data_IF_943946887423
#
_entry.id   IF_943946887423
#
_cell.length_a   1.000
_cell.length_b   1.000
_cell.length_c   1.000
_cell.angle_alpha   90.00
_cell.angle_beta   90.00
_cell.angle_gamma   90.00
#
_symmetry.space_group_name_H-M   'P 1'
#
loop_
_entity.id
_entity.type
_entity.pdbx_description
1 polymer ?
#
# COMPACT_ATOMS: atom_id res chain seq x y z
N UNK A 1 -21.36 -33.82 56.10
CA UNK A 1 -22.68 -33.24 55.37
C UNK A 1 -23.08 -31.59 55.59
N UNK A 2 -22.94 -31.12 54.73
CA UNK A 2 -22.96 -31.48 53.14
C UNK A 2 -22.08 -30.37 52.34
N UNK A 3 -22.02 -30.71 51.21
CA UNK A 3 -20.74 -30.46 50.26
C UNK A 3 -22.07 -29.87 48.88
N UNK A 4 -21.76 -28.56 49.01
CA UNK A 4 -22.36 -27.74 47.83
C UNK A 4 -21.19 -26.72 47.24
N UNK A 5 -20.81 -27.69 46.01
CA UNK A 5 -19.58 -27.12 45.06
C UNK A 5 -21.06 -26.22 44.11
N UNK A 6 -20.63 -24.82 43.30
CA UNK A 6 -21.36 -23.88 42.74
C UNK A 6 -20.05 -23.22 41.77
N UNK A 7 -19.95 -23.69 41.10
CA UNK A 7 -19.56 -23.05 39.45
C UNK A 7 -18.67 -21.67 39.31
N UNK A 8 -17.47 -21.67 39.05
CA UNK A 8 -17.13 -20.94 38.56
C UNK A 8 -17.57 -19.89 37.10
N UNK A 9 -17.83 -19.33 37.15
CA UNK A 9 -17.79 -17.99 35.87
C UNK A 9 -16.80 -16.98 35.71
N UNK A 10 -15.33 -16.99 35.14
CA UNK A 10 -14.39 -16.25 34.69
C UNK A 10 -15.14 -15.67 33.76
N UNK A 11 -14.56 -14.04 33.61
CA UNK A 11 -15.41 -13.57 32.69
C UNK A 11 -14.68 -14.41 31.02
N UNK A 12 -15.19 -15.15 30.44
CA UNK A 12 -15.07 -15.39 28.72
C UNK A 12 -14.98 -14.08 28.57
N UNK A 13 -14.16 -13.34 28.34
CA UNK A 13 -14.43 -12.34 26.63
C UNK A 13 -13.66 -11.28 26.83
N UNK A 14 -12.48 -11.28 25.81
CA UNK A 14 -11.04 -10.30 25.84
C UNK A 14 -10.26 -10.43 24.60
N UNK A 15 -10.18 -11.42 24.37
CA UNK A 15 -9.17 -12.22 23.11
C UNK A 15 -9.25 -12.50 22.06
N UNK A 16 -10.42 -12.43 21.26
CA UNK A 16 -11.10 -12.47 20.36
C UNK A 16 -11.91 -11.19 19.19
N UNK A 17 -11.67 -10.26 19.48
CA UNK A 17 -12.63 -8.85 19.02
C UNK A 17 -11.35 -7.94 18.52
N UNK A 18 -10.06 -7.89 19.03
CA UNK A 18 -9.65 -6.78 18.85
C UNK A 18 -9.03 -7.28 16.53
N UNK A 19 -8.49 -8.36 16.65
CA UNK A 19 -8.08 -8.15 15.01
C UNK A 19 -9.40 -8.47 14.58
N UNK A 20 -10.41 -8.94 14.82
CA UNK A 20 -11.62 -8.59 13.69
C UNK A 20 -11.74 -7.46 13.63
N UNK A 21 -12.14 -6.65 14.94
CA UNK A 21 -12.25 -4.67 14.60
C UNK A 21 -11.76 -4.40 13.90
N UNK A 22 -9.71 -4.71 13.61
CA UNK A 22 -9.16 -4.18 12.78
C UNK A 22 -9.29 -4.23 10.91
N UNK A 23 -9.48 -6.14 11.16
CA UNK A 23 -9.77 -6.09 9.39
C UNK A 23 -11.35 -5.31 9.22
N UNK A 24 -12.25 -5.02 10.23
CA UNK A 24 -13.55 -4.68 10.11
C UNK A 24 -13.45 -3.55 9.76
N UNK A 25 -12.57 -2.32 10.28
CA UNK A 25 -12.41 -1.30 9.95
C UNK A 25 -10.89 -1.35 8.38
N UNK A 26 -10.60 -2.47 8.24
CA UNK A 26 -9.76 -2.33 6.89
C UNK A 26 -10.88 -2.57 5.81
N UNK A 27 -11.78 -2.88 6.02
CA UNK A 27 -12.63 -3.56 4.65
C UNK A 27 -13.67 -2.49 4.58
N UNK A 28 -13.90 -1.90 5.66
CA UNK A 28 -14.98 -0.41 5.37
C UNK A 28 -14.52 0.67 4.93
N UNK A 29 -13.09 0.53 4.97
CA UNK A 29 -12.31 1.86 4.63
C UNK A 29 -11.85 1.35 3.71
N UNK A 30 -11.26 0.03 3.13
CA UNK A 30 -11.17 0.10 1.65
C UNK A 30 -12.14 0.34 0.90
N UNK A 31 -13.73 -0.54 1.16
CA UNK A 31 -14.83 -0.11 0.52
C UNK A 31 -15.16 1.21 0.70
N UNK A 32 -15.19 2.38 1.24
CA UNK A 32 -15.22 4.02 1.53
C UNK A 32 -14.68 4.35 0.06
N UNK A 33 -12.97 3.89 0.43
CA UNK A 33 -12.37 4.36 -0.52
C UNK A 33 -12.56 3.59 -1.97
N UNK A 34 -12.94 2.72 -2.16
CA UNK A 34 -13.20 2.15 -3.72
C UNK A 34 -15.26 2.81 -4.03
N UNK A 35 -15.69 3.25 -3.01
CA UNK A 35 -17.01 3.99 -3.47
C UNK A 35 -17.06 5.59 -3.93
N UNK A 36 -15.58 6.24 -3.76
CA UNK A 36 -15.32 7.62 -3.17
C UNK A 36 -14.42 7.27 -4.61
N UNK A 37 -14.23 6.90 -6.00
CA UNK A 37 -13.41 7.12 -7.02
C UNK A 37 -12.18 6.80 -6.98
N UNK A 38 -11.51 6.33 -6.01
CA UNK A 38 -9.76 5.90 -6.25
C UNK A 38 -9.67 4.87 -6.38
N UNK A 39 -10.41 3.65 -5.98
CA UNK A 39 -10.45 2.41 -6.63
C UNK A 39 -10.41 1.56 -7.72
N UNK A 40 -10.89 3.28 -8.77
CA UNK A 40 -11.56 2.49 -10.21
C UNK A 40 -10.23 2.61 -11.49
N UNK A 41 -9.04 3.60 -10.85
CA UNK A 41 -7.95 4.00 -11.17
C UNK A 41 -6.83 3.14 -10.75
N UNK A 42 -6.48 2.57 -11.86
CA UNK A 42 -4.58 1.98 -11.80
C UNK A 42 -3.96 2.61 -11.38
N UNK A 43 -2.88 2.80 -10.44
CA UNK A 43 -1.35 4.05 -10.72
C UNK A 43 -0.76 3.55 -12.26
N UNK A 44 -0.05 4.82 -12.34
CA UNK A 44 0.69 4.90 -13.62
C UNK A 44 1.76 4.13 -13.21
N UNK A 45 2.53 3.03 -13.38
CA UNK A 45 3.98 2.80 -12.73
C UNK A 45 5.17 2.35 -13.89
N UNK A 46 6.04 3.25 -13.34
CA UNK A 46 6.96 3.01 -14.69
C UNK A 46 8.38 2.48 -13.99
N UNK A 47 9.17 1.34 -15.12
CA UNK A 47 10.39 0.57 -14.02
C UNK A 47 11.81 1.15 -14.88
N UNK A 48 12.39 1.44 -14.50
CA UNK A 48 13.37 1.76 -15.19
C UNK A 48 14.36 0.67 -15.89
N UNK A 49 14.59 -0.49 -15.41
CA UNK A 49 14.72 -1.76 -16.30
C UNK A 49 13.94 -2.60 -16.24
N UNK A 50 13.47 -3.15 -17.62
CA UNK A 50 12.90 -3.89 -18.21
C UNK A 50 13.66 -5.74 -18.12
N UNK A 51 14.81 -5.23 -17.48
CA UNK A 51 15.87 -6.54 -17.59
C UNK A 51 17.03 -5.84 -16.56
N UNK A 52 16.64 -5.89 -15.67
CA UNK A 52 17.49 -6.02 -14.76
C UNK A 52 18.92 -6.61 -14.17
N UNK A 53 20.14 -6.07 -14.59
CA UNK A 53 21.50 -7.04 -14.17
C UNK A 53 21.55 -7.85 -12.94
N UNK A 54 22.05 -8.38 -12.62
CA UNK A 54 21.75 -8.84 -10.96
C UNK A 54 22.87 -7.76 -10.34
N UNK A 55 21.96 -7.18 -8.94
CA UNK A 55 22.67 -6.57 -8.03
C UNK A 55 22.54 -4.90 -9.08
N UNK A 56 21.61 -4.91 -9.59
CA UNK A 56 21.36 -3.63 -9.98
C UNK A 56 20.13 -2.70 -9.50
N UNK A 57 20.27 -1.21 -8.65
CA UNK A 57 18.78 -1.27 -8.40
C UNK A 57 17.96 -1.19 -9.33
N UNK A 58 17.07 -1.77 -9.04
CA UNK A 58 15.76 -1.14 -10.18
C UNK A 58 14.98 0.22 -9.65
N UNK A 59 14.63 1.19 -9.89
CA UNK A 59 13.65 2.40 -9.97
C UNK A 59 12.33 2.44 -10.22
N UNK A 60 11.33 2.39 -9.10
CA UNK A 60 10.30 2.01 -9.35
C UNK A 60 9.90 3.76 -9.75
N UNK A 61 9.00 4.12 -10.40
CA UNK A 61 8.27 5.59 -10.45
C UNK A 61 6.78 5.53 -10.64
N UNK A 62 5.74 5.86 -9.56
CA UNK A 62 4.42 5.52 -9.28
C UNK A 62 4.08 7.01 -9.36
N UNK A 63 3.30 6.97 -10.82
CA UNK A 63 2.88 8.79 -10.72
C UNK A 63 1.44 8.62 -10.63
N UNK A 64 0.61 9.65 -9.72
CA UNK A 64 -0.59 9.39 -8.97
C UNK A 64 -1.31 10.34 -10.58
N UNK A 65 -2.63 9.71 -10.39
CA UNK A 65 -3.28 10.75 -11.25
C UNK A 65 -3.76 11.60 -10.91
N UNK A 66 -4.15 12.47 -11.59
CA UNK A 66 -5.43 13.67 -10.84
C UNK A 66 -6.54 12.85 -10.50
N UNK A 67 -7.17 13.55 -9.51
CA UNK A 67 -8.65 13.29 -8.74
C UNK A 67 -9.33 14.38 -9.30
N UNK A 68 -10.52 13.28 -10.24
CA UNK A 68 -11.54 14.00 -11.28
C UNK A 68 -12.46 14.95 -10.29
N UNK A 69 -12.55 14.04 -8.87
CA UNK A 69 -14.02 14.25 -8.06
C UNK A 69 -13.74 15.52 -7.79
N UNK A 70 -14.64 16.64 -6.93
CA UNK A 70 -14.13 17.35 -5.78
C UNK A 70 -14.32 16.40 -4.86
N UNK A 71 -14.95 15.22 -4.51
CA UNK A 71 -14.73 14.45 -3.24
C UNK A 71 -13.17 13.74 -2.90
N UNK A 72 -12.79 13.44 -4.28
CA UNK A 72 -11.67 12.66 -4.70
C UNK A 72 -9.88 13.92 -3.58
N UNK A 73 -10.50 14.94 -4.40
CA UNK A 73 -9.38 16.21 -3.89
C UNK A 73 -9.38 16.48 -2.46
N UNK A 74 -10.57 16.01 -1.67
CA UNK A 74 -10.75 16.27 -0.29
C UNK A 74 -9.80 15.09 0.25
N UNK A 75 -10.51 13.98 0.21
CA UNK A 75 -9.83 12.55 0.92
C UNK A 75 -8.28 12.86 0.16
N UNK A 76 -7.62 12.83 -0.85
CA UNK A 76 -6.33 12.81 -1.01
C UNK A 76 -5.58 14.08 -0.49
N UNK A 77 -6.05 15.20 -0.01
CA UNK A 77 -5.71 16.52 0.62
C UNK A 77 -5.68 16.01 2.16
N UNK A 78 -6.66 14.93 2.73
CA UNK A 78 -6.15 14.83 4.11
C UNK A 78 -5.45 13.61 4.20
N UNK A 79 -5.28 12.71 3.13
CA UNK A 79 -4.28 11.71 3.11
C UNK A 79 -2.71 12.14 2.68
N UNK A 80 -2.49 13.62 2.39
CA UNK A 80 -1.82 14.12 2.39
C UNK A 80 -1.19 14.68 3.96
N UNK A 81 -1.82 14.86 4.17
CA UNK A 81 -1.79 15.71 5.94
C UNK A 81 -1.79 14.73 6.78
N UNK A 82 -2.21 13.62 6.96
CA UNK A 82 -2.20 12.48 7.96
C UNK A 82 -0.58 11.79 7.69
N UNK A 83 -0.45 11.63 6.07
CA UNK A 83 0.53 10.49 6.20
C UNK A 83 1.60 11.74 5.39
N UNK A 84 3.15 10.85 5.60
CA UNK A 84 4.33 11.21 4.76
C UNK A 84 4.67 11.02 3.25
N UNK A 85 3.72 9.77 3.22
CA UNK A 85 3.67 9.11 2.07
C UNK A 85 2.48 8.32 1.46
N UNK A 86 1.58 8.96 0.46
CA UNK A 86 0.74 8.73 -0.34
C UNK A 86 0.69 6.67 -0.95
N UNK A 87 2.12 6.63 -1.14
CA UNK A 87 2.45 5.21 -2.03
C UNK A 87 2.80 4.32 -0.94
N UNK A 88 2.29 3.02 -0.77
CA UNK A 88 3.09 1.90 -0.33
C UNK A 88 3.33 1.31 -1.58
N UNK A 89 4.33 0.76 -1.59
CA UNK A 89 4.83 -0.40 -2.75
C UNK A 89 5.75 -1.76 -1.85
N UNK A 90 5.55 -2.51 -2.20
CA UNK A 90 5.76 -4.31 -1.65
C UNK A 90 6.29 -4.87 -2.70
N UNK A 91 7.69 -5.20 -2.43
CA UNK A 91 8.66 -6.15 -3.50
C UNK A 91 8.82 -7.67 -2.82
N UNK A 92 8.01 -8.14 -2.97
CA UNK A 92 7.71 -9.79 -3.25
C UNK A 92 7.95 -10.20 -1.54
N UNK A 93 6.80 -9.61 -1.17
CA UNK A 93 5.86 -9.37 0.17
C UNK A 93 6.88 -8.33 1.20
N UNK A 94 7.79 -7.97 1.04
CA UNK A 94 8.61 -6.73 1.80
C UNK A 94 8.06 -5.47 1.51
N UNK A 95 8.08 -4.42 2.28
CA UNK A 95 7.79 -2.92 2.05
C UNK A 95 9.03 -2.44 2.04
N UNK A 96 8.60 -1.52 0.50
CA UNK A 96 9.87 -0.70 0.10
C UNK A 96 9.53 0.43 0.13
N UNK A 97 10.64 1.09 0.69
CA UNK A 97 10.20 3.04 0.97
C UNK A 97 10.20 3.31 -0.17
N UNK A 98 9.17 4.50 -0.43
CA UNK A 98 8.72 5.20 -1.56
C UNK A 98 9.03 6.51 -0.81
N UNK A 99 9.38 7.27 -2.09
CA UNK A 99 9.97 8.95 -1.85
C UNK A 99 9.25 9.86 -2.63
N UNK A 100 8.40 10.75 -2.86
CA UNK A 100 8.52 11.94 -3.61
C UNK A 100 9.64 12.73 -4.49
N UNK A 101 9.15 12.56 -5.66
CA UNK A 101 10.39 13.22 -6.65
C UNK A 101 9.87 14.64 -6.73
N UNK A 102 11.27 15.87 -6.60
CA UNK A 102 10.95 16.85 -6.38
C UNK A 102 10.28 17.30 -7.47
N UNK A 103 9.43 18.29 -7.26
CA UNK A 103 8.30 19.12 -8.28
C UNK A 103 8.81 19.40 -9.44
N UNK A 104 9.93 20.42 -9.26
CA UNK A 104 10.72 20.79 -10.21
C UNK A 104 11.35 20.07 -11.57
N UNK A 105 11.73 18.71 -10.62
CA UNK A 105 11.73 18.07 -12.13
C UNK A 105 10.64 17.61 -13.12
N UNK A 106 9.93 17.35 -12.53
CA UNK A 106 8.36 17.32 -13.41
C UNK A 106 7.51 18.16 -13.90
N UNK A 107 7.13 18.35 -15.22
CA UNK A 107 5.93 18.80 -15.68
C UNK A 107 4.69 18.45 -15.36
N UNK A 108 4.63 17.63 -14.47
CA UNK A 108 3.22 16.78 -13.81
C UNK A 108 2.76 17.92 -12.73
N UNK A 109 1.45 18.66 -12.61
CA UNK A 109 0.85 18.91 -11.10
C UNK A 109 0.73 18.30 -10.12
N UNK A 110 0.95 16.85 -10.51
CA UNK A 110 0.97 15.83 -9.71
C UNK A 110 2.36 15.27 -9.14
N UNK A 111 2.71 14.90 -7.46
CA UNK A 111 3.70 13.99 -7.51
C UNK A 111 3.65 12.48 -7.81
N UNK A 112 4.96 12.80 -8.51
CA UNK A 112 5.47 11.22 -8.78
C UNK A 112 6.23 10.63 -7.13
N UNK A 113 6.07 9.69 -7.27
CA UNK A 113 6.71 9.00 -6.21
C UNK A 113 7.92 7.80 -6.64
N UNK A 114 8.98 7.74 -6.25
CA UNK A 114 10.46 6.75 -6.72
C UNK A 114 10.42 5.58 -5.44
N UNK A 115 10.51 4.56 -5.82
CA UNK A 115 10.98 3.32 -4.78
C UNK A 115 12.02 3.06 -5.57
N UNK A 116 13.25 2.45 -4.60
CA UNK A 116 14.34 1.99 -4.92
C UNK A 116 14.43 0.36 -4.48
N UNK A 117 14.43 -0.66 -5.58
CA UNK A 117 14.41 -1.97 -5.40
C UNK A 117 15.97 -2.50 -5.64
N UNK A 118 16.74 -2.68 -4.18
CA UNK A 118 17.69 -3.17 -4.05
C UNK A 118 17.70 -5.07 -4.93
N UNK A 119 18.24 -5.06 -6.00
CA UNK A 119 18.43 -6.65 -6.17
C UNK A 119 19.47 -6.74 -6.12
N UNK A 120 20.19 -8.15 -5.54
CA UNK A 120 21.14 -8.24 -4.83
C UNK A 120 21.73 -9.82 -6.38
N UNK A 121 22.97 -9.55 -6.27
CA UNK A 121 23.69 -11.05 -6.96
C UNK A 121 23.06 -12.23 -6.66
N UNK A 122 22.75 -12.80 -4.82
CA UNK A 122 22.54 -13.44 -4.50
C UNK A 122 20.81 -13.70 -4.95
N UNK A 123 20.32 -12.72 -5.80
CA UNK A 123 18.72 -13.33 -6.01
C UNK A 123 18.79 -14.03 -7.20
N UNK A 124 18.05 -15.42 -7.11
CA UNK A 124 17.79 -15.96 -8.01
C UNK A 124 16.87 -15.35 -9.55
N UNK A 125 17.43 -15.49 -10.35
CA UNK A 125 16.57 -14.51 -11.32
C UNK A 125 15.55 -15.06 -11.56
N UNK A 126 14.10 -14.36 -12.37
CA UNK A 126 12.92 -14.78 -12.14
C UNK A 126 12.04 -13.86 -12.41
N UNK A 127 10.31 -13.38 -12.20
CA UNK A 127 9.87 -12.97 -12.36
C UNK A 127 9.25 -12.62 -10.77
N UNK A 128 9.64 -11.60 -10.50
CA UNK A 128 9.04 -11.24 -9.16
C UNK A 128 7.70 -9.99 -8.87
N UNK A 129 7.27 -10.30 -8.36
CA UNK A 129 5.65 -9.58 -7.86
C UNK A 129 6.07 -8.42 -6.95
N UNK A 130 5.96 -6.80 -7.98
CA UNK A 130 5.42 -5.98 -7.60
C UNK A 130 4.11 -5.66 -7.12
N UNK A 131 3.80 -5.15 -5.83
CA UNK A 131 2.50 -4.35 -5.78
C UNK A 131 2.79 -3.06 -5.35
N UNK A 132 1.69 -2.11 -6.01
CA UNK A 132 1.40 -0.57 -5.77
C UNK A 132 0.43 -0.33 -5.03
N UNK A 133 0.09 0.22 -4.31
CA UNK A 133 -1.15 0.93 -3.10
C UNK A 133 -0.85 2.04 -2.63
N UNK A 134 -1.99 2.38 -3.10
CA UNK A 134 -2.06 4.02 -2.75
C UNK A 134 -3.00 4.57 -1.89
N UNK A 135 -2.83 5.39 -0.96
CA UNK A 135 -4.03 5.43 0.33
C UNK A 135 -5.40 5.99 -0.16
N UNK A 136 -5.16 6.28 -1.56
CA UNK A 136 -6.47 6.74 -2.02
C UNK A 136 -7.29 5.62 -2.60
N UNK A 137 -6.80 4.60 -2.06
CA UNK A 137 -7.85 2.73 -2.56
C UNK A 137 -6.78 2.40 -4.07
N UNK A 138 -6.48 3.19 -4.87
CA UNK A 138 -5.82 2.56 -6.15
C UNK A 138 -4.33 1.12 -6.08
N UNK A 139 -4.69 0.76 -6.31
CA UNK A 139 -3.54 -0.78 -6.54
C UNK A 139 -3.41 -0.94 -8.05
N UNK A 140 -1.99 -1.68 -8.33
CA UNK A 140 -1.65 -2.26 -9.26
C UNK A 140 -0.61 -3.10 -8.56
N UNK A 141 -0.99 -4.75 -9.08
CA UNK A 141 -0.05 -5.47 -9.13
C UNK A 141 0.59 -5.72 -10.29
N UNK A 142 1.98 -5.78 -10.35
CA UNK A 142 3.08 -6.17 -11.61
C UNK A 142 4.01 -6.92 -11.26
N UNK A 143 4.38 -7.42 -12.64
CA UNK A 143 5.76 -8.48 -12.56
C UNK A 143 6.72 -7.42 -13.38
N UNK A 144 7.86 -7.63 -12.33
CA UNK A 144 9.05 -6.96 -12.84
C UNK A 144 9.67 -8.65 -12.85
N UNK A 145 10.53 -8.56 -14.06
CA UNK A 145 11.91 -9.82 -14.14
C UNK A 145 13.01 -8.79 -13.50
N UNK A 146 13.51 -9.66 -12.43
CA UNK A 146 15.02 -9.70 -12.02
C UNK A 146 15.78 -10.85 -11.93
#
# INVERSE_FOLDING_TARGET
EDSKEAKGKGPVGGFWTEERGRKLRSVVHRLATARLGGAKREPDVYVTSTLPVQGQTVAVFVSLAKPRTPFGWVQRSLCTFAHDSLVCVTFDGKPVPSYPVKRSKTKRNYPIYRALIPTTPADPPGERVLEVRVLDGCFRPMKIPC
#
